data_IF_001109644990
#
_entry.id   IF_001109644990
#
_cell.length_a   1.000
_cell.length_b   1.000
_cell.length_c   1.000
_cell.angle_alpha   90.00
_cell.angle_beta   90.00
_cell.angle_gamma   90.00
#
_symmetry.space_group_name_H-M   'P 1'
#
loop_
_entity.id
_entity.type
_entity.pdbx_description
1 polymer ?
#
# COMPACT_ATOMS: atom_id res chain seq x y z
N UNK A 1 -4.93 -15.40 -15.37
CA UNK A 1 -6.66 -14.95 -14.99
C UNK A 1 -6.30 -14.48 -13.58
N UNK A 2 -6.33 -13.24 -13.18
CA UNK A 2 -6.63 -12.69 -12.09
C UNK A 2 -7.61 -12.89 -11.21
N UNK A 3 -7.31 -13.84 -10.00
CA UNK A 3 -8.72 -13.83 -9.09
C UNK A 3 -9.09 -13.18 -8.15
N UNK A 4 -9.86 -11.80 -8.38
CA UNK A 4 -10.20 -11.17 -7.01
C UNK A 4 -10.47 -11.14 -6.04
N UNK A 5 -10.04 -10.88 -4.66
CA UNK A 5 -11.13 -11.26 -3.54
C UNK A 5 -11.19 -9.65 -2.49
N UNK A 6 -12.25 -9.72 -2.74
CA UNK A 6 -13.28 -8.61 -1.90
C UNK A 6 -12.99 -8.81 -0.29
N UNK A 7 -12.66 -7.60 0.30
CA UNK A 7 -12.94 -7.96 1.97
C UNK A 7 -13.77 -6.51 1.86
N UNK A 8 -14.60 -6.98 2.96
CA UNK A 8 -15.70 -5.90 3.72
C UNK A 8 -15.20 -5.77 4.92
N UNK A 9 -15.29 -4.68 5.70
CA UNK A 9 -14.74 -4.57 6.85
C UNK A 9 -15.58 -3.28 7.29
N UNK A 10 -16.25 -3.04 8.36
CA UNK A 10 -17.23 -1.86 9.19
C UNK A 10 -16.00 -1.64 10.19
N UNK A 11 -15.51 -0.02 10.69
CA UNK A 11 -14.74 0.09 11.43
C UNK A 11 -15.49 1.35 11.66
N UNK A 12 -15.48 2.22 13.18
CA UNK A 12 -15.79 3.57 13.27
C UNK A 12 -14.41 4.34 12.93
N UNK A 13 -14.79 5.51 12.94
CA UNK A 13 -13.60 5.90 12.11
C UNK A 13 -12.21 6.47 12.38
N UNK A 14 -12.16 6.27 14.05
CA UNK A 14 -11.20 6.37 14.19
C UNK A 14 -10.30 5.43 14.25
N UNK A 15 -11.05 4.03 14.12
CA UNK A 15 -10.47 3.01 14.28
C UNK A 15 -9.79 3.05 13.02
N UNK A 16 -10.86 3.70 11.62
CA UNK A 16 -10.70 3.72 10.28
C UNK A 16 -9.22 4.61 9.87
N UNK A 17 -9.37 5.95 10.54
CA UNK A 17 -8.45 6.62 10.69
C UNK A 17 -6.94 6.46 11.04
N UNK A 18 -6.53 5.93 12.04
CA UNK A 18 -5.52 5.02 12.96
C UNK A 18 -5.10 3.95 12.15
N UNK A 19 -5.38 3.46 11.30
CA UNK A 19 -5.02 2.08 10.57
C UNK A 19 -4.89 2.56 9.44
N UNK A 20 -5.15 3.72 8.79
CA UNK A 20 -4.35 4.66 7.30
C UNK A 20 -3.12 4.80 7.89
N UNK A 21 -3.16 5.76 8.67
CA UNK A 21 -1.96 6.16 9.66
C UNK A 21 -0.89 5.12 9.59
N UNK A 22 -1.02 3.61 10.39
CA UNK A 22 -0.31 2.80 10.24
C UNK A 22 0.64 2.41 9.03
N UNK A 23 -0.85 1.93 8.34
CA UNK A 23 -0.60 1.28 6.57
C UNK A 23 0.54 2.11 6.14
N UNK A 24 0.21 3.47 5.95
CA UNK A 24 1.44 4.35 5.65
C UNK A 24 2.48 4.53 5.96
N UNK A 25 2.42 4.82 7.29
CA UNK A 25 4.18 4.11 7.88
C UNK A 25 4.78 3.23 7.72
N UNK A 26 3.87 1.89 7.76
CA UNK A 26 4.59 0.54 7.31
C UNK A 26 5.25 0.80 5.79
N UNK A 27 4.04 1.40 4.64
CA UNK A 27 4.77 1.05 3.54
C UNK A 27 5.76 2.11 3.03
N UNK A 28 5.80 2.90 3.39
CA UNK A 28 7.05 3.94 3.52
C UNK A 28 8.21 3.50 4.26
N UNK A 29 7.93 2.33 5.42
CA UNK A 29 9.05 1.67 5.87
C UNK A 29 10.05 1.13 4.80
N UNK A 30 8.73 -0.15 4.14
CA UNK A 30 9.37 -1.09 3.60
C UNK A 30 9.96 -0.60 2.63
N UNK A 31 9.42 0.68 1.53
CA UNK A 31 9.69 1.24 0.51
C UNK A 31 11.44 1.88 0.52
N UNK A 32 11.19 2.35 1.52
CA UNK A 32 12.92 2.50 2.45
C UNK A 32 13.90 1.45 2.25
N UNK A 33 13.58 0.47 2.66
CA UNK A 33 14.13 -0.77 3.35
C UNK A 33 14.93 -1.26 1.66
N UNK A 34 13.58 -1.22 0.76
CA UNK A 34 13.63 -1.87 -0.64
C UNK A 34 14.33 -1.10 -1.82
N UNK A 35 14.43 0.10 -1.79
CA UNK A 35 14.71 1.21 -2.09
C UNK A 35 16.09 0.81 -2.95
N UNK A 36 17.04 1.09 -1.97
CA UNK A 36 18.41 1.05 -1.79
C UNK A 36 18.97 -0.89 -2.58
N UNK A 37 18.27 -1.68 -2.37
CA UNK A 37 18.45 -3.18 -2.12
C UNK A 37 19.37 -3.21 -4.02
N UNK A 38 19.92 -3.85 -4.12
CA UNK A 38 20.88 -4.00 -5.45
C UNK A 38 19.90 -4.15 -6.78
N UNK A 39 19.07 -5.16 -6.49
CA UNK A 39 17.73 -5.78 -7.23
C UNK A 39 17.04 -4.36 -7.50
N UNK A 40 16.70 -3.86 -7.14
CA UNK A 40 16.22 -2.40 -7.37
C UNK A 40 16.83 -1.08 -7.79
N UNK A 41 17.98 -0.46 -7.54
CA UNK A 41 18.55 0.69 -7.12
C UNK A 41 19.07 0.68 -8.83
N UNK A 42 19.26 -0.43 -9.69
CA UNK A 42 19.65 -0.45 -11.26
C UNK A 42 18.29 0.11 -12.17
N UNK A 43 17.37 -0.01 -11.04
CA UNK A 43 16.11 0.18 -12.24
C UNK A 43 16.17 1.73 -12.41
N UNK A 44 15.46 2.28 -13.26
CA UNK A 44 15.53 3.36 -13.20
C UNK A 44 14.38 4.33 -12.46
N UNK A 45 14.59 5.31 -11.78
CA UNK A 45 13.47 5.80 -10.43
C UNK A 45 12.08 5.71 -10.71
N UNK A 46 11.71 6.30 -11.89
CA UNK A 46 11.04 6.15 -12.38
C UNK A 46 9.77 4.92 -13.03
N UNK A 47 10.44 3.70 -12.72
CA UNK A 47 10.21 2.66 -12.90
C UNK A 47 10.41 1.65 -11.92
N UNK A 48 10.87 2.30 -10.80
CA UNK A 48 11.25 1.43 -9.59
C UNK A 48 10.24 1.12 -8.53
N UNK A 49 9.33 1.96 -8.36
CA UNK A 49 8.36 1.91 -7.65
C UNK A 49 7.33 0.83 -8.09
N UNK A 50 6.76 0.72 -9.61
CA UNK A 50 6.10 -0.08 -10.20
C UNK A 50 6.92 -1.95 -9.85
N UNK A 51 8.35 -1.69 -10.33
CA UNK A 51 9.23 -3.04 -10.19
C UNK A 51 8.92 -3.58 -8.49
N UNK A 52 8.94 -3.20 -7.02
CA UNK A 52 8.67 -2.89 -6.32
C UNK A 52 6.82 -4.04 -5.53
N UNK A 53 6.55 -3.20 -6.58
CA UNK A 53 5.29 -3.55 -5.95
C UNK A 53 4.90 -4.38 -7.00
N UNK A 54 5.33 -5.05 -7.91
CA UNK A 54 5.82 -6.08 -8.63
C UNK A 54 6.37 -7.53 -8.02
N UNK A 55 7.20 -6.93 -7.14
CA UNK A 55 8.08 -7.93 -6.48
C UNK A 55 7.62 -8.88 -5.12
N UNK A 56 6.51 -7.09 -4.40
CA UNK A 56 6.37 -7.28 -3.18
C UNK A 56 5.04 -7.58 -3.40
N UNK A 57 4.22 -8.39 -2.88
CA UNK A 57 2.87 -8.44 -3.09
C UNK A 57 2.05 -7.94 -1.79
N UNK A 58 2.68 -8.04 -0.63
CA UNK A 58 2.53 -7.08 0.23
C UNK A 58 2.34 -5.84 0.13
N UNK A 59 3.56 -5.24 -0.76
CA UNK A 59 3.41 -3.68 -0.73
C UNK A 59 2.08 -3.80 -1.29
N UNK A 60 1.73 -4.47 -2.58
CA UNK A 60 1.00 -4.31 -3.88
C UNK A 60 -0.40 -4.03 -3.10
N UNK A 61 -0.67 -5.03 -2.26
CA UNK A 61 -1.95 -4.65 -1.21
C UNK A 61 -2.36 -3.91 -0.76
N UNK A 62 -0.80 -3.96 0.06
CA UNK A 62 -1.11 -2.83 1.19
C UNK A 62 -1.52 -1.41 0.35
N UNK A 63 -0.77 -0.72 -0.81
CA UNK A 63 -1.44 0.37 -1.56
C UNK A 63 -2.54 0.61 -2.05
N UNK A 64 -3.18 -0.89 -2.24
CA UNK A 64 -4.53 -0.66 -2.69
C UNK A 64 -5.45 -0.89 -1.39
N UNK A 65 -5.07 -1.24 -0.39
CA UNK A 65 -5.55 -0.99 1.03
C UNK A 65 -6.11 0.71 2.12
N UNK A 66 -4.65 1.50 1.23
CA UNK A 66 -4.84 2.70 1.62
C UNK A 66 -5.71 3.75 0.95
N UNK A 67 -5.44 3.20 -0.64
CA UNK A 67 -6.06 3.72 -1.52
C UNK A 67 -8.33 3.75 -1.10
N UNK A 68 -8.11 2.11 -0.81
CA UNK A 68 -9.44 1.71 -0.39
C UNK A 68 -10.39 2.89 1.00
N UNK A 69 -9.23 2.76 2.05
CA UNK A 69 -9.92 3.05 3.30
C UNK A 69 -9.91 4.60 3.25
N UNK A 70 -8.57 5.15 2.15
CA UNK A 70 -8.70 6.88 1.97
C UNK A 70 -10.00 6.98 0.99
N UNK A 71 -10.49 6.66 0.33
CA UNK A 71 -11.83 6.52 -0.21
C UNK A 71 -12.94 6.33 0.79
N UNK A 72 -13.39 5.66 1.12
CA UNK A 72 -14.41 5.23 2.29
C UNK A 72 -14.35 6.39 3.14
N UNK A 73 -13.13 6.92 4.10
CA UNK A 73 -13.61 7.68 4.85
C UNK A 73 -13.67 9.24 4.60
N UNK A 74 -13.40 9.24 2.57
CA UNK A 74 -13.77 10.70 2.44
C UNK A 74 -15.66 10.54 1.87
N UNK A 75 -15.89 9.09 1.86
CA UNK A 75 -16.78 9.09 1.06
C UNK A 75 -18.30 9.14 2.37
N UNK A 76 -17.71 9.05 3.42
CA UNK A 76 -18.32 8.87 4.86
C UNK A 76 -18.28 10.00 5.54
N UNK A 77 -18.09 11.10 4.77
CA UNK A 77 -18.23 12.50 4.98
C UNK A 77 -19.63 13.32 5.34
#
# INVERSE_FOLDING_TARGET
>A
MQIDVAITAKLPREEAEALLQALRSQYAQQFNEHWYDDRFRRIPEGLRHGSLLAAFPVMAAQKRLIGAIKHSLDEAK
#
